data_IF_170222113833
#
_entry.id   IF_170222113833
#
_cell.length_a   1.000
_cell.length_b   1.000
_cell.length_c   1.000
_cell.angle_alpha   90.00
_cell.angle_beta   90.00
_cell.angle_gamma   90.00
#
_symmetry.space_group_name_H-M   'P 1'
#
loop_
_entity.id
_entity.type
_entity.pdbx_description
1 polymer ?
#
# COMPACT_ATOMS: atom_id res chain seq x y z
N UNK A 1 21.94 -14.15 -22.03
CA UNK A 1 21.83 -14.79 -21.08
C UNK A 1 21.08 -13.08 -20.03
N UNK A 2 22.55 -12.37 -19.90
CA UNK A 2 22.05 -11.21 -18.90
C UNK A 2 21.37 -9.99 -19.45
N UNK A 3 21.02 -10.03 -20.51
CA UNK A 3 20.03 -9.08 -21.15
C UNK A 3 18.61 -9.10 -20.42
N UNK A 4 17.96 -10.58 -20.41
CA UNK A 4 16.71 -11.11 -20.08
C UNK A 4 16.68 -11.00 -18.64
N UNK A 5 17.43 -11.40 -17.58
CA UNK A 5 17.57 -11.08 -16.18
C UNK A 5 17.39 -9.11 -15.93
N UNK A 6 18.27 -8.97 -16.67
CA UNK A 6 17.83 -7.46 -16.21
C UNK A 6 16.41 -6.85 -16.24
N UNK A 7 16.10 -7.56 -17.35
CA UNK A 7 14.73 -7.25 -18.19
C UNK A 7 13.64 -7.57 -16.72
N UNK A 8 13.76 -8.66 -16.16
CA UNK A 8 12.53 -8.97 -15.26
C UNK A 8 12.88 -8.60 -13.94
N UNK A 9 14.05 -7.89 -13.26
CA UNK A 9 15.05 -7.32 -12.76
C UNK A 9 14.11 -5.82 -12.40
N UNK A 10 13.94 -4.93 -13.42
CA UNK A 10 13.43 -3.92 -13.93
C UNK A 10 11.95 -3.91 -13.52
N UNK A 11 11.25 -5.20 -14.11
CA UNK A 11 9.66 -5.76 -14.13
C UNK A 11 9.29 -5.59 -12.62
N UNK A 12 9.80 -6.18 -11.64
CA UNK A 12 9.43 -6.34 -10.24
C UNK A 12 10.18 -5.38 -9.52
N UNK A 13 11.02 -4.13 -10.01
CA UNK A 13 10.93 -2.92 -9.07
C UNK A 13 9.86 -2.29 -9.08
N UNK A 14 8.70 -1.91 -9.87
CA UNK A 14 7.84 -1.30 -9.65
C UNK A 14 6.74 -2.23 -9.29
N UNK A 15 6.50 -3.34 -8.53
CA UNK A 15 5.31 -4.12 -7.52
C UNK A 15 6.21 -3.74 -6.44
N UNK A 16 6.86 -3.31 -6.20
CA UNK A 16 7.54 -3.13 -4.54
C UNK A 16 7.55 -1.73 -4.15
N UNK A 17 7.40 -0.98 -5.13
CA UNK A 17 7.23 0.69 -4.32
C UNK A 17 6.13 1.25 -5.34
N UNK A 18 5.07 0.68 -5.20
CA UNK A 18 3.72 1.29 -5.92
C UNK A 18 3.04 1.95 -4.57
N UNK A 19 2.91 2.96 -5.34
CA UNK A 19 1.68 4.05 -3.96
C UNK A 19 0.03 3.20 -4.58
N UNK A 20 -0.09 2.92 -2.97
CA UNK A 20 -1.72 1.82 -3.19
C UNK A 20 -2.48 2.85 -2.56
N UNK A 21 -3.48 3.50 -3.16
CA UNK A 21 -4.62 4.23 -2.37
C UNK A 21 -5.43 2.67 -1.96
N UNK A 22 -6.14 2.42 -0.13
CA UNK A 22 -7.16 1.23 -0.47
C UNK A 22 -8.21 2.23 0.47
N UNK A 23 -9.58 1.80 -0.16
CA UNK A 23 -10.92 2.30 0.34
C UNK A 23 -11.17 1.11 1.32
N UNK A 24 -11.45 1.78 2.00
CA UNK A 24 -12.73 0.65 2.87
C UNK A 24 -13.38 1.16 3.89
N UNK A 25 -14.92 0.30 4.18
CA UNK A 25 -15.78 0.65 4.96
C UNK A 25 -15.99 0.87 6.56
N UNK A 26 -14.64 0.26 6.93
CA UNK A 26 -14.48 0.68 8.22
C UNK A 26 -13.15 0.21 9.09
N UNK A 27 -12.51 1.03 9.68
CA UNK A 27 -10.88 0.74 10.25
C UNK A 27 -10.99 1.12 11.56
N UNK A 28 -10.84 -0.54 11.63
CA UNK A 28 -10.98 -0.52 13.90
C UNK A 28 -9.64 -0.40 14.33
N UNK A 29 -9.28 1.00 15.28
CA UNK A 29 -8.65 0.64 16.10
C UNK A 29 -8.17 -0.43 17.25
N UNK A 30 -7.25 -1.22 17.09
CA UNK A 30 -7.13 -2.11 18.08
C UNK A 30 -6.74 -1.81 19.23
N UNK A 31 -6.55 -0.68 19.80
CA UNK A 31 -5.63 -0.48 20.90
C UNK A 31 -6.67 0.30 21.35
N UNK A 32 -7.51 1.34 21.38
CA UNK A 32 -9.04 1.72 21.94
C UNK A 32 -10.64 0.97 21.49
N UNK A 33 -10.20 0.10 20.67
CA UNK A 33 -11.82 -0.24 19.83
C UNK A 33 -12.20 0.67 18.89
N UNK A 34 -11.77 1.92 18.44
CA UNK A 34 -11.99 2.80 17.66
C UNK A 34 -12.93 2.74 16.49
N UNK A 35 -13.74 2.98 15.59
CA UNK A 35 -14.24 2.57 14.16
C UNK A 35 -14.34 3.83 13.28
N UNK A 36 -13.43 4.20 12.62
CA UNK A 36 -13.30 5.26 11.17
C UNK A 36 -14.27 4.44 10.13
N UNK A 37 -14.86 5.30 10.05
CA UNK A 37 -16.06 4.85 8.54
C UNK A 37 -15.47 5.23 7.29
N UNK A 38 -15.56 4.72 6.10
CA UNK A 38 -15.23 5.56 4.90
C UNK A 38 -14.29 6.47 4.72
N UNK A 39 -13.16 5.18 5.14
CA UNK A 39 -11.79 5.86 4.96
C UNK A 39 -10.79 5.83 3.81
N UNK A 40 -10.05 6.52 3.47
CA UNK A 40 -8.95 5.70 2.48
C UNK A 40 -7.59 6.27 2.70
N UNK A 41 -6.78 4.79 3.10
CA UNK A 41 -5.44 4.83 3.42
C UNK A 41 -4.40 4.54 2.27
N UNK A 42 -3.51 5.58 2.17
CA UNK A 42 -2.45 5.43 1.45
C UNK A 42 -0.91 4.91 1.90
N UNK A 43 -1.01 3.95 0.84
CA UNK A 43 -0.14 2.72 1.52
C UNK A 43 1.45 3.41 -0.03
N UNK A 44 2.55 3.54 0.96
CA UNK A 44 4.04 4.10 0.23
C UNK A 44 4.57 2.92 0.45
N UNK A 45 4.98 1.73 -0.78
CA UNK A 45 5.95 0.78 -0.48
C UNK A 45 5.34 -0.22 0.72
N UNK A 46 6.14 -0.41 1.82
CA UNK A 46 5.49 -1.39 2.60
C UNK A 46 4.64 -0.42 4.32
N UNK A 47 4.49 0.93 3.78
CA UNK A 47 4.27 1.73 5.31
C UNK A 47 3.15 2.09 5.01
N UNK A 48 1.97 2.48 6.08
CA UNK A 48 0.89 3.33 5.94
C UNK A 48 1.55 4.31 5.97
N UNK A 49 1.17 5.71 5.12
CA UNK A 49 1.30 6.73 4.91
C UNK A 49 0.34 7.68 5.52
N UNK A 50 -0.45 8.08 5.14
CA UNK A 50 -2.01 8.52 5.49
C UNK A 50 -3.01 7.48 5.63
N UNK A 51 -4.08 8.35 6.35
CA UNK A 51 -5.48 8.16 6.08
C UNK A 51 -6.37 9.23 6.33
N UNK A 52 -7.18 9.37 5.54
CA UNK A 52 -8.29 10.40 4.86
C UNK A 52 -9.45 9.53 5.34
N UNK A 53 -10.31 10.56 5.39
CA UNK A 53 -11.65 10.71 5.53
C UNK A 53 -12.95 10.71 4.36
#
# INVERSE_FOLDING_TARGET
MKKITLLFVILISNLIHADTLLHVGNLLNTEDGDISKAVTIHIKGNKIYEITK
#
